data_IF_574107294495
#
_entry.id   IF_574107294495
#
_cell.length_a   1.000
_cell.length_b   1.000
_cell.length_c   1.000
_cell.angle_alpha   90.00
_cell.angle_beta   90.00
_cell.angle_gamma   90.00
#
_symmetry.space_group_name_H-M   'P 1'
#
loop_
_entity.id
_entity.type
_entity.pdbx_description
1 polymer ?
#
# COMPACT_ATOMS: atom_id res chain seq x y z
N UNK A 1 23.25 26.57 -23.14
CA UNK A 1 22.48 26.27 -24.09
C UNK A 1 22.08 24.54 -24.87
N UNK A 2 22.89 24.24 -25.65
CA UNK A 2 22.76 22.63 -25.76
C UNK A 2 23.24 21.59 -24.13
N UNK A 3 23.64 22.07 -23.50
CA UNK A 3 24.17 21.05 -22.14
C UNK A 3 22.79 21.13 -21.33
N UNK A 4 22.13 22.83 -21.39
CA UNK A 4 20.91 22.98 -20.14
C UNK A 4 19.55 22.17 -21.41
N UNK A 5 19.73 22.27 -22.61
CA UNK A 5 18.46 21.89 -23.05
C UNK A 5 18.22 20.63 -23.11
N UNK A 6 19.63 19.77 -23.11
CA UNK A 6 19.76 17.97 -22.90
C UNK A 6 19.69 17.90 -21.21
N UNK A 7 19.92 18.53 -19.83
CA UNK A 7 19.30 18.13 -18.80
C UNK A 7 17.78 18.57 -18.47
N UNK A 8 17.00 19.63 -19.69
CA UNK A 8 15.46 19.58 -19.36
C UNK A 8 15.03 18.14 -20.07
N UNK A 9 15.42 17.71 -21.13
CA UNK A 9 14.64 17.09 -21.37
C UNK A 9 15.04 15.62 -20.69
N UNK A 10 15.96 15.69 -20.49
CA UNK A 10 16.32 14.22 -19.44
C UNK A 10 15.52 14.24 -18.51
N UNK A 11 15.65 15.40 -17.82
CA UNK A 11 14.40 15.61 -16.55
C UNK A 11 12.93 15.16 -17.21
N UNK A 12 12.63 15.61 -18.37
CA UNK A 12 11.39 15.59 -18.74
C UNK A 12 10.82 14.12 -19.06
N UNK A 13 11.69 13.16 -19.68
CA UNK A 13 11.70 11.81 -19.62
C UNK A 13 11.79 10.83 -18.63
N UNK A 14 12.73 11.31 -17.86
CA UNK A 14 12.50 10.32 -16.50
C UNK A 14 11.54 11.01 -15.67
N UNK A 15 11.43 12.18 -15.48
CA UNK A 15 9.49 11.94 -14.70
C UNK A 15 8.37 11.54 -15.55
N UNK A 16 8.56 11.84 -17.01
CA UNK A 16 7.51 10.70 -17.91
C UNK A 16 7.23 8.99 -17.41
N UNK A 17 8.79 8.64 -17.59
CA UNK A 17 9.21 7.02 -17.38
C UNK A 17 8.59 7.05 -16.05
N UNK A 18 8.53 7.62 -14.93
CA UNK A 18 8.32 7.56 -13.74
C UNK A 18 7.03 7.69 -13.41
N UNK A 19 6.26 8.77 -13.96
CA UNK A 19 4.43 8.67 -14.12
C UNK A 19 4.22 7.50 -14.94
N UNK A 20 4.33 6.99 -16.32
CA UNK A 20 4.16 5.98 -17.05
C UNK A 20 4.20 4.67 -16.16
N UNK A 21 5.50 4.36 -15.21
CA UNK A 21 5.96 3.25 -14.28
C UNK A 21 4.56 3.00 -13.45
N UNK A 22 4.39 4.33 -12.94
CA UNK A 22 3.49 4.57 -11.38
C UNK A 22 2.01 3.89 -11.94
N UNK A 23 1.66 4.31 -12.92
CA UNK A 23 0.39 4.03 -13.54
C UNK A 23 0.12 3.09 -14.06
N UNK A 24 1.12 1.92 -14.33
CA UNK A 24 0.88 1.19 -15.52
C UNK A 24 1.78 0.40 -14.89
N UNK A 25 2.51 0.05 -13.48
CA UNK A 25 3.26 -1.27 -12.81
C UNK A 25 2.20 -1.68 -12.02
N UNK A 26 1.31 -1.45 -11.47
CA UNK A 26 0.24 -2.56 -10.07
C UNK A 26 -0.22 -3.38 -11.33
N UNK A 27 -0.75 -3.26 -12.26
CA UNK A 27 -1.60 -3.08 -13.22
C UNK A 27 -0.75 -4.33 -14.08
N UNK A 28 -0.39 -4.00 -14.48
CA UNK A 28 0.29 -5.02 -15.12
C UNK A 28 1.48 -5.87 -14.38
N UNK A 29 1.90 -5.64 -13.32
CA UNK A 29 2.56 -7.11 -12.26
C UNK A 29 1.20 -7.52 -11.72
N UNK A 30 0.54 -6.98 -11.75
CA UNK A 30 -0.75 -7.96 -10.84
C UNK A 30 -1.37 -9.01 -12.28
N UNK A 31 -1.80 -8.50 -13.76
CA UNK A 31 -1.99 -9.80 -14.85
C UNK A 31 -0.38 -10.54 -14.89
N UNK A 32 1.09 -10.24 -14.91
CA UNK A 32 1.71 -11.02 -14.92
C UNK A 32 2.18 -12.22 -13.87
N UNK A 33 1.32 -11.81 -12.69
CA UNK A 33 2.03 -12.66 -11.56
C UNK A 33 0.15 -13.44 -11.61
N UNK A 34 -0.82 -13.54 -12.50
CA UNK A 34 -2.09 -13.76 -12.16
C UNK A 34 -1.78 -14.67 -13.38
N UNK A 35 -1.19 -14.82 -14.60
CA UNK A 35 -1.33 -14.80 -15.65
C UNK A 35 -0.56 -16.11 -15.87
N UNK A 36 1.03 -16.00 -14.81
CA UNK A 36 1.98 -16.67 -15.52
C UNK A 36 2.48 -17.18 -13.47
N UNK A 37 3.20 -16.59 -12.95
CA UNK A 37 3.72 -16.52 -11.52
C UNK A 37 4.88 -14.88 -11.15
N UNK A 38 4.55 -14.89 -9.59
CA UNK A 38 5.40 -13.26 -9.34
C UNK A 38 6.84 -13.77 -9.95
N UNK A 39 7.28 -14.87 -9.71
CA UNK A 39 8.82 -14.75 -10.56
C UNK A 39 9.02 -14.08 -12.40
N UNK A 40 7.52 -13.98 -13.05
CA UNK A 40 7.70 -13.51 -13.95
C UNK A 40 7.88 -12.07 -13.91
N UNK A 41 7.78 -11.36 -13.05
CA UNK A 41 8.47 -9.81 -12.52
C UNK A 41 9.38 -9.56 -12.45
N UNK A 42 10.65 -10.46 -12.25
CA UNK A 42 12.02 -10.41 -12.32
C UNK A 42 12.63 -10.83 -13.78
N UNK A 43 11.86 -12.02 -14.51
CA UNK A 43 12.32 -12.28 -15.59
C UNK A 43 11.89 -10.57 -16.94
N UNK A 44 10.66 -9.94 -16.63
CA UNK A 44 10.52 -8.94 -17.70
C UNK A 44 11.66 -7.68 -17.02
N UNK A 45 11.98 -7.81 -16.03
CA UNK A 45 12.95 -6.85 -15.99
C UNK A 45 14.24 -7.19 -16.32
N UNK A 46 14.77 -8.21 -16.35
CA UNK A 46 16.26 -8.69 -17.24
C UNK A 46 16.65 -7.68 -18.66
N UNK A 47 15.48 -7.98 -19.73
CA UNK A 47 15.97 -7.18 -20.84
C UNK A 47 16.25 -5.57 -20.83
N UNK A 48 15.47 -5.01 -19.96
CA UNK A 48 15.79 -3.47 -19.16
C UNK A 48 16.99 -3.64 -18.67
N UNK A 49 17.30 -4.52 -17.79
CA UNK A 49 18.55 -4.15 -16.91
C UNK A 49 19.93 -4.19 -18.09
N UNK A 50 19.76 -5.66 -19.20
CA UNK A 50 21.05 -5.84 -20.32
C UNK A 50 20.91 -4.48 -21.04
N UNK A 51 19.73 -3.55 -21.03
CA UNK A 51 20.20 -2.56 -22.22
C UNK A 51 20.78 -1.21 -21.15
N UNK A 52 20.06 -1.07 -20.33
CA UNK A 52 20.10 0.35 -19.12
C UNK A 52 21.49 -0.08 -18.76
N UNK A 53 21.95 -1.17 -18.23
CA UNK A 53 23.40 -1.11 -17.37
C UNK A 53 24.49 -0.53 -18.58
N UNK A 54 24.70 -1.42 -19.98
CA UNK A 54 25.63 -1.04 -20.72
C UNK A 54 25.63 0.41 -20.93
N UNK A 55 24.27 1.06 -21.24
CA UNK A 55 24.09 2.62 -21.59
C UNK A 55 24.37 3.26 -20.37
N UNK A 56 24.10 3.15 -19.36
CA UNK A 56 24.43 3.79 -18.17
C UNK A 56 26.41 3.63 -17.93
N UNK A 57 26.64 2.25 -17.83
CA UNK A 57 28.59 2.77 -18.34
C UNK A 57 29.35 3.17 -19.60
N UNK A 58 28.11 3.05 -20.50
CA UNK A 58 29.17 4.19 -21.41
C UNK A 58 28.85 5.39 -21.23
N UNK A 59 28.30 6.10 -20.30
CA UNK A 59 27.98 7.41 -20.20
C UNK A 59 29.35 8.40 -18.83
N UNK A 60 30.20 8.77 -19.91
CA UNK A 60 31.02 9.41 -18.38
C UNK A 60 31.09 9.85 -17.30
N UNK A 61 31.93 9.87 -16.09
CA UNK A 61 31.44 10.51 -14.94
C UNK A 61 31.87 11.90 -14.85
N UNK A 62 31.23 12.54 -14.51
CA UNK A 62 31.42 14.41 -14.46
C UNK A 62 32.27 14.05 -13.35
N UNK A 63 33.61 15.48 -13.67
CA UNK A 63 34.19 15.68 -12.39
C UNK A 63 33.58 16.32 -11.62
N UNK A 64 33.82 16.22 -9.97
CA UNK A 64 33.58 16.29 -8.78
C UNK A 64 34.27 17.51 -8.80
N UNK A 65 33.32 18.93 -9.40
CA UNK A 65 33.91 20.02 -9.05
C UNK A 65 33.59 21.23 -7.88
N UNK A 66 32.60 20.56 -7.41
CA UNK A 66 31.92 21.50 -6.11
C UNK A 66 32.19 20.82 -4.93
N UNK A 67 33.04 21.32 -3.87
CA UNK A 67 33.09 21.04 -1.97
C UNK A 67 31.76 21.23 -1.74
N UNK A 68 30.81 20.36 -1.27
CA UNK A 68 29.81 19.80 -0.40
C UNK A 68 29.78 21.01 0.45
N UNK A 69 29.39 22.63 0.71
CA UNK A 69 29.55 23.34 1.84
C UNK A 69 28.40 23.11 2.51
N UNK A 70 26.89 22.25 2.65
CA UNK A 70 25.55 22.19 2.60
C UNK A 70 25.43 21.12 3.68
N UNK A 71 24.57 21.49 4.69
CA UNK A 71 24.10 20.18 5.41
C UNK A 71 23.15 19.73 5.03
N UNK A 72 22.62 18.62 4.73
CA UNK A 72 21.30 17.60 4.63
C UNK A 72 20.13 18.64 5.20
N UNK A 73 19.19 18.58 4.20
CA UNK A 73 17.86 19.25 4.34
C UNK A 73 17.07 18.46 5.28
N UNK A 74 17.29 18.11 6.83
CA UNK A 74 17.08 17.52 7.85
C UNK A 74 15.62 17.66 7.89
N UNK A 75 14.44 18.82 7.70
CA UNK A 75 13.47 18.72 7.87
C UNK A 75 12.66 17.78 7.11
N UNK A 76 12.47 18.51 5.62
CA UNK A 76 11.87 18.01 4.34
C UNK A 76 12.59 16.05 4.41
N UNK A 77 13.57 15.87 4.59
CA UNK A 77 14.25 13.93 4.67
C UNK A 77 13.32 13.56 5.62
N UNK A 78 13.12 14.16 6.70
CA UNK A 78 12.36 13.75 7.67
C UNK A 78 10.87 13.53 7.64
N UNK A 79 10.17 14.28 6.80
CA UNK A 79 8.55 14.27 6.56
C UNK A 79 8.87 13.43 5.39
N UNK A 80 9.64 13.22 4.56
CA UNK A 80 9.92 12.39 3.36
C UNK A 80 10.18 10.63 4.07
N UNK A 81 10.59 10.48 5.23
CA UNK A 81 10.84 9.33 5.32
C UNK A 81 9.98 8.92 6.22
N UNK A 82 8.99 9.78 7.42
CA UNK A 82 8.08 9.08 8.03
C UNK A 82 7.05 9.61 6.81
N UNK A 83 6.68 10.16 5.54
CA UNK A 83 5.38 9.77 4.85
C UNK A 83 6.17 8.49 4.01
N UNK A 84 7.28 8.41 3.74
CA UNK A 84 7.35 6.61 2.62
C UNK A 84 6.86 5.66 3.70
N UNK A 85 7.77 5.51 5.04
CA UNK A 85 6.78 4.52 6.12
C UNK A 85 4.98 4.79 5.63
N UNK A 86 4.82 6.05 5.72
CA UNK A 86 3.15 5.75 6.18
C UNK A 86 2.03 5.31 4.49
N UNK A 87 3.25 5.94 3.26
CA UNK A 87 2.52 5.17 1.90
C UNK A 87 3.45 3.78 2.30
N UNK A 88 4.18 3.34 2.49
CA UNK A 88 4.41 1.55 2.86
C UNK A 88 3.18 0.93 3.56
N UNK A 89 3.04 1.39 4.29
CA UNK A 89 1.51 0.84 5.12
C UNK A 89 0.47 0.72 4.32
N UNK A 90 0.26 1.92 3.95
CA UNK A 90 -0.99 2.02 3.25
C UNK A 90 -0.66 1.34 1.46
N UNK A 91 -0.06 1.08 0.94
CA UNK A 91 -0.01 0.23 0.01
C UNK A 91 0.48 -1.24 0.35
N UNK A 92 1.22 -1.32 1.18
CA UNK A 92 1.43 -2.60 1.62
C UNK A 92 0.33 -3.41 2.36
N UNK A 93 -0.31 -3.03 3.43
CA UNK A 93 -1.41 -3.52 3.65
C UNK A 93 -2.36 -3.51 2.83
N UNK A 94 -2.48 -2.28 1.98
CA UNK A 94 -3.90 -2.80 1.26
C UNK A 94 -3.93 -3.88 0.07
N UNK A 95 -2.48 -4.07 -0.35
CA UNK A 95 -2.74 -5.05 -1.28
C UNK A 95 -2.66 -6.30 -0.77
N UNK A 96 -1.91 -6.56 0.78
CA UNK A 96 -2.18 -7.94 1.74
C UNK A 96 -3.89 -7.88 2.04
N UNK A 97 -4.44 -6.98 2.20
CA UNK A 97 -5.93 -7.09 2.75
C UNK A 97 -6.65 -7.43 1.44
N UNK A 98 -6.52 -6.72 -0.08
CA UNK A 98 -7.28 -7.09 -0.85
C UNK A 98 -7.34 -8.64 -0.92
N UNK A 99 -5.39 -8.86 -1.35
CA UNK A 99 -5.46 -10.60 -1.82
C UNK A 99 -5.59 -11.64 -0.66
N UNK A 100 -5.07 -11.54 0.58
CA UNK A 100 -5.17 -12.34 1.66
C UNK A 100 -6.80 -12.16 2.49
N UNK A 101 -6.67 -10.75 2.90
CA UNK A 101 -7.99 -10.69 3.88
C UNK A 101 -9.27 -10.70 2.98
N UNK A 102 -9.43 -10.37 1.74
CA UNK A 102 -10.62 -10.31 1.29
C UNK A 102 -11.00 -10.99 -0.35
N UNK A 103 -9.64 -12.13 -0.03
CA UNK A 103 -9.94 -13.25 -1.23
C UNK A 103 -9.75 -13.07 -2.56
N UNK A 104 -9.38 -11.29 -3.11
CA UNK A 104 -9.39 -11.15 -4.72
C UNK A 104 -8.08 -11.46 -5.36
N UNK A 105 -8.31 -11.77 -6.30
CA UNK A 105 -7.11 -11.97 -7.34
C UNK A 105 -6.42 -11.02 -7.47
N UNK A 106 -5.17 -11.17 -7.72
CA UNK A 106 -4.00 -10.27 -8.27
C UNK A 106 -3.85 -9.55 -8.89
N UNK A 107 -5.03 -9.65 -9.93
CA UNK A 107 -4.88 -9.12 -10.78
C UNK A 107 -6.53 -7.81 -10.33
N UNK A 108 -7.00 -8.29 -10.00
CA UNK A 108 -8.36 -7.43 -9.42
C UNK A 108 -7.87 -6.21 -8.33
N UNK A 109 -7.02 -6.93 -7.29
CA UNK A 109 -6.31 -6.09 -6.61
C UNK A 109 -5.41 -4.96 -7.41
N UNK A 110 -4.62 -5.47 -7.92
CA UNK A 110 -3.74 -4.42 -8.65
C UNK A 110 -4.77 -3.57 -9.62
N UNK A 111 -5.95 -3.66 -10.47
CA UNK A 111 -7.16 -2.36 -10.69
C UNK A 111 -7.68 -1.71 -9.48
N UNK A 112 -7.23 -2.55 -8.60
CA UNK A 112 -8.41 -1.66 -7.16
C UNK A 112 -7.36 -0.39 -6.69
N UNK A 113 -6.31 -1.20 -6.89
CA UNK A 113 -5.09 0.11 -6.26
C UNK A 113 -4.41 0.57 -7.07
N UNK A 114 -4.74 0.59 -8.24
CA UNK A 114 -4.32 1.61 -9.38
C UNK A 114 -5.31 3.37 -8.90
N UNK A 115 -6.48 2.92 -8.58
CA UNK A 115 -6.67 4.44 -7.55
C UNK A 115 -5.54 5.36 -7.41
N UNK A 116 -4.56 4.95 -6.21
CA UNK A 116 -3.68 5.39 -5.69
C UNK A 116 -3.27 6.31 -6.69
N UNK A 117 -2.24 5.73 -7.76
CA UNK A 117 -1.11 6.05 -8.41
C UNK A 117 -2.39 7.75 -9.71
N UNK A 118 -3.68 6.86 -9.96
CA UNK A 118 -4.86 8.04 -10.63
C UNK A 118 -4.91 9.03 -10.16
N UNK A 119 -5.13 8.91 -8.84
CA UNK A 119 -5.53 10.18 -7.87
C UNK A 119 -4.23 11.00 -7.73
N UNK A 120 -3.13 10.02 -7.59
CA UNK A 120 -1.62 10.90 -7.38
C UNK A 120 -1.41 11.59 -8.73
N UNK A 121 -1.82 11.28 -9.73
CA UNK A 121 -1.64 12.24 -11.06
C UNK A 121 -2.66 13.72 -10.95
N UNK A 122 -3.96 12.94 -10.43
CA UNK A 122 -4.89 14.14 -10.91
C UNK A 122 -4.68 15.38 -9.64
N UNK A 123 -3.49 15.17 -8.50
CA UNK A 123 -3.48 15.88 -7.56
C UNK A 123 -2.62 17.75 -8.05
N UNK A 124 -1.72 16.74 -9.39
CA UNK A 124 -1.50 18.12 -9.98
C UNK A 124 -2.10 19.48 -10.37
N UNK A 125 -2.96 18.95 -11.27
CA UNK A 125 -4.33 20.33 -11.59
C UNK A 125 -4.83 20.87 -10.78
N UNK A 126 -5.55 20.37 -9.40
CA UNK A 126 -5.56 20.82 -8.38
C UNK A 126 -4.74 21.55 -7.51
N UNK A 127 -3.67 21.00 -7.63
CA UNK A 127 -2.38 22.08 -7.07
C UNK A 127 -2.19 23.07 -7.67
N UNK A 128 -1.88 23.80 -9.24
CA UNK A 128 -1.73 24.27 -10.50
C UNK A 128 -3.06 25.24 -9.88
N UNK A 129 -4.07 24.96 -10.03
CA UNK A 129 -5.42 25.60 -9.67
C UNK A 129 -5.21 26.42 -8.37
N UNK A 130 -5.17 25.81 -7.42
CA UNK A 130 -4.99 26.90 -6.06
C UNK A 130 -3.85 27.13 -5.89
N UNK A 131 -2.66 27.05 -6.26
CA UNK A 131 -1.00 27.82 -6.26
C UNK A 131 -1.31 27.80 -4.45
N UNK A 132 -1.39 26.87 -3.96
CA UNK A 132 -1.03 26.96 -2.58
C UNK A 132 0.43 26.92 -2.21
N UNK A 133 0.67 27.83 -0.76
CA UNK A 133 2.23 27.93 -0.24
C UNK A 133 2.27 26.67 -0.29
N UNK A 134 3.67 26.27 -0.35
CA UNK A 134 4.25 24.91 -0.64
C UNK A 134 4.14 24.27 0.91
N UNK A 135 4.28 24.73 1.81
CA UNK A 135 3.99 24.63 3.47
C UNK A 135 2.60 23.84 3.64
N UNK A 136 1.61 24.52 2.75
CA UNK A 136 0.47 23.88 3.07
C UNK A 136 -0.02 22.68 2.16
N UNK A 137 0.41 23.19 1.07
CA UNK A 137 0.40 22.21 0.09
C UNK A 137 0.75 20.67 0.63
N UNK A 138 1.95 20.81 1.21
CA UNK A 138 2.67 19.71 1.90
C UNK A 138 1.59 18.91 3.10
N UNK A 139 1.48 19.86 4.09
CA UNK A 139 0.52 19.51 4.97
C UNK A 139 -0.66 19.26 4.54
N UNK A 140 -1.41 19.82 3.84
CA UNK A 140 -2.60 18.60 3.50
C UNK A 140 -2.72 17.50 2.74
N UNK A 141 -1.53 17.60 1.78
CA UNK A 141 -1.03 16.12 1.57
C UNK A 141 -0.69 15.22 2.61
N UNK A 142 -0.27 15.11 3.67
CA UNK A 142 0.04 14.66 4.80
C UNK A 142 -0.91 14.29 5.74
N UNK A 143 -1.89 15.27 5.79
CA UNK A 143 -3.36 15.33 6.23
C UNK A 143 -4.83 14.27 5.00
N UNK A 144 -4.17 14.44 4.13
CA UNK A 144 -4.79 13.54 3.24
C UNK A 144 -4.89 11.85 3.06
N UNK A 145 -3.17 11.82 3.48
CA UNK A 145 -2.98 10.03 3.51
C UNK A 145 -3.24 9.83 5.19
N UNK A 146 -2.74 10.40 5.95
CA UNK A 146 -3.53 10.13 7.45
C UNK A 146 -5.23 9.59 7.35
N UNK A 147 -5.92 10.76 6.96
CA UNK A 147 -7.36 10.19 6.56
C UNK A 147 -7.53 9.17 5.85
N UNK A 148 -6.61 8.84 4.43
CA UNK A 148 -6.82 7.67 3.66
C UNK A 148 -6.58 6.49 4.73
N UNK A 149 -5.82 6.36 5.31
CA UNK A 149 -5.18 4.89 6.31
C UNK A 149 -6.08 5.13 7.49
N UNK A 150 -6.65 6.22 7.94
CA UNK A 150 -7.84 6.02 9.07
C UNK A 150 -9.11 5.20 8.12
N UNK A 151 -9.33 5.62 7.04
CA UNK A 151 -10.49 5.09 6.21
C UNK A 151 -10.25 4.10 5.83
N UNK A 152 -9.15 3.74 5.68
CA UNK A 152 -8.67 1.96 5.68
C UNK A 152 -9.07 1.17 6.49
N UNK A 153 -8.21 1.59 8.02
CA UNK A 153 -8.09 1.00 9.05
C UNK A 153 -10.01 1.07 9.61
N UNK A 154 -10.99 1.59 9.21
CA UNK A 154 -12.13 1.61 9.63
C UNK A 154 -13.26 0.97 8.50
N UNK A 155 -12.81 0.17 7.95
CA UNK A 155 -14.03 -0.20 6.88
C UNK A 155 -15.18 -0.93 7.36
N UNK A 156 -16.41 -0.38 7.08
CA UNK A 156 -18.12 -1.20 7.93
C UNK A 156 -17.92 -2.67 6.68
N UNK A 157 -17.51 -2.68 5.96
CA UNK A 157 -18.11 -3.80 4.55
C UNK A 157 -17.35 -3.71 3.52
N UNK A 158 -17.16 -4.70 2.16
CA UNK A 158 -16.34 -4.67 1.22
C UNK A 158 -17.17 -3.53 0.11
N UNK A 159 -17.69 -2.75 0.58
CA UNK A 159 -18.18 -1.65 -0.39
C UNK A 159 -17.37 -1.21 -1.22
N UNK A 160 -17.78 -0.73 -2.56
CA UNK A 160 -17.16 0.05 -3.06
C UNK A 160 -16.24 1.16 -3.05
N UNK A 161 -17.38 2.33 -2.42
CA UNK A 161 -17.17 3.53 -2.12
C UNK A 161 -16.06 3.83 -1.06
N UNK A 162 -16.09 2.49 0.16
CA UNK A 162 -15.43 2.32 1.40
C UNK A 162 -13.80 2.23 0.91
N UNK A 163 -13.70 1.39 -0.47
CA UNK A 163 -12.57 0.61 -0.84
C UNK A 163 -12.00 2.12 -1.63
N UNK A 164 -12.39 2.82 -2.17
CA UNK A 164 -12.04 3.53 -3.27
C UNK A 164 -11.83 4.90 -2.50
N UNK A 165 -12.51 5.97 -2.11
CA UNK A 165 -12.15 7.01 -1.03
C UNK A 165 -10.77 6.91 -0.55
N UNK A 166 -10.44 6.02 0.36
CA UNK A 166 -9.27 6.11 1.29
C UNK A 166 -8.23 6.35 0.33
N UNK A 167 -8.31 5.27 -0.43
CA UNK A 167 -7.27 5.43 -1.72
C UNK A 167 -7.23 6.31 -2.86
N UNK A 168 -7.83 7.43 -2.96
CA UNK A 168 -7.99 8.66 -3.59
C UNK A 168 -7.85 9.49 -2.28
N UNK A 169 -7.66 9.53 -1.46
CA UNK A 169 -7.04 10.05 -0.95
C UNK A 169 -5.85 10.23 -0.26
N UNK A 170 -5.58 8.90 -0.02
CA UNK A 170 -3.70 8.16 0.15
C UNK A 170 -2.94 8.83 -1.33
N UNK A 171 -3.50 8.63 -2.21
CA UNK A 171 -2.86 8.94 -4.10
C UNK A 171 -2.70 10.35 -3.88
N UNK A 172 -4.09 11.17 -3.74
CA UNK A 172 -3.82 12.72 -3.75
C UNK A 172 -2.80 13.48 -3.21
N UNK A 173 -2.64 12.84 -1.36
CA UNK A 173 -2.18 13.30 -0.55
C UNK A 173 0.12 13.14 -0.90
N UNK A 174 0.42 11.69 -1.46
CA UNK A 174 1.35 11.59 -2.47
C UNK A 174 1.57 12.13 -3.75
N UNK A 175 1.14 12.68 -4.13
CA UNK A 175 1.14 13.74 -5.26
C UNK A 175 0.91 15.49 -5.08
N UNK A 176 0.48 15.28 -3.64
CA UNK A 176 0.90 16.75 -3.30
C UNK A 176 2.02 17.16 -2.33
N UNK A 177 2.50 16.11 -1.71
CA UNK A 177 4.14 15.70 -1.25
C UNK A 177 5.51 15.55 -1.86
N UNK A 178 5.48 14.39 -2.39
CA UNK A 178 6.68 13.90 -2.83
C UNK A 178 7.61 14.78 -4.05
N UNK A 179 7.33 15.19 -4.35
CA UNK A 179 7.73 16.31 -5.39
C UNK A 179 8.01 17.36 -5.15
N UNK A 180 7.05 18.47 -4.39
CA UNK A 180 6.98 19.19 -3.38
C UNK A 180 8.61 18.79 -2.33
N UNK A 181 8.46 18.04 -1.29
CA UNK A 181 9.33 17.45 -1.05
C UNK A 181 10.79 17.15 -1.11
N UNK A 182 10.55 16.79 -2.19
CA UNK A 182 11.80 16.28 -3.01
C UNK A 182 12.69 17.58 -3.53
N UNK A 183 11.85 18.58 -4.28
CA UNK A 183 12.29 19.81 -4.50
C UNK A 183 12.78 20.42 -3.51
N UNK A 184 12.09 20.66 -2.43
CA UNK A 184 12.51 21.34 -1.08
C UNK A 184 13.97 21.19 -0.36
N UNK A 185 14.03 19.81 -0.65
CA UNK A 185 15.21 18.73 0.07
C UNK A 185 16.32 19.33 -1.09
N UNK A 186 16.48 19.70 -1.69
CA UNK A 186 17.49 19.60 -3.04
C UNK A 186 17.55 21.34 -3.13
N UNK A 187 16.91 22.29 -3.19
CA UNK A 187 16.73 23.83 -3.34
C UNK A 187 17.87 24.51 -2.92
N UNK A 188 18.27 25.11 -3.64
CA UNK A 188 19.88 25.89 -3.62
C UNK A 188 20.96 25.27 -2.89
N UNK A 189 20.85 23.42 -2.58
CA UNK A 189 21.79 22.30 -2.48
C UNK A 189 22.87 22.14 -3.42
N UNK A 190 23.97 22.22 -3.75
CA UNK A 190 24.85 21.91 -4.20
C UNK A 190 26.31 20.96 -3.73
N UNK A 191 26.65 19.80 -4.08
CA UNK A 191 26.50 19.12 -5.19
C UNK A 191 24.82 18.53 -5.21
N UNK A 192 24.32 18.94 -6.61
CA UNK A 192 22.63 17.93 -6.40
C UNK A 192 22.41 16.32 -6.15
N UNK A 193 23.52 15.61 -6.76
CA UNK A 193 23.89 14.47 -6.49
C UNK A 193 24.10 13.48 -5.09
N UNK A 194 24.84 14.75 -4.31
CA UNK A 194 24.67 14.11 -2.89
C UNK A 194 23.77 14.82 -1.93
N UNK A 195 22.60 15.65 -2.35
CA UNK A 195 21.44 15.79 -1.72
C UNK A 195 20.89 14.95 -2.50
N UNK A 196 20.12 14.96 -3.92
CA UNK A 196 19.50 13.27 -3.83
C UNK A 196 19.93 12.25 -3.45
N UNK A 197 21.02 11.77 -3.51
CA UNK A 197 21.25 10.54 -2.52
C UNK A 197 20.75 10.60 -1.00
N UNK A 198 21.04 12.00 0.02
CA UNK A 198 20.42 11.88 1.55
C UNK A 198 18.87 11.86 1.22
N UNK A 199 18.17 11.97 0.24
CA UNK A 199 16.71 12.59 0.10
C UNK A 199 15.95 11.19 -0.22
N UNK A 200 16.98 10.15 -1.06
CA UNK A 200 16.82 8.70 -1.62
C UNK A 200 16.91 7.82 -0.32
N UNK A 201 18.07 8.22 0.03
CA UNK A 201 18.13 7.00 1.35
C UNK A 201 17.12 7.70 2.46
N UNK A 202 16.52 8.92 2.92
CA UNK A 202 15.71 9.07 4.03
C UNK A 202 14.46 8.07 3.48
N UNK A 203 13.92 8.36 2.26
CA UNK A 203 12.75 7.54 1.79
C UNK A 203 12.90 6.30 1.78
N UNK A 204 14.14 5.43 1.38
CA UNK A 204 13.86 4.41 1.58
C UNK A 204 14.43 3.94 3.11
N UNK A 205 14.96 4.77 4.32
CA UNK A 205 14.81 4.31 5.55
C UNK A 205 13.72 4.36 6.29
N UNK A 206 12.81 5.48 5.54
CA UNK A 206 11.44 5.19 5.46
C UNK A 206 10.42 3.97 5.60
N UNK A 207 11.07 3.60 4.20
CA UNK A 207 9.78 2.21 4.01
C UNK A 207 10.59 1.10 4.61
N UNK A 208 11.89 0.80 4.78
CA UNK A 208 12.22 0.05 6.12
C UNK A 208 11.90 -0.01 7.38
N UNK A 209 12.09 0.71 7.63
CA UNK A 209 11.43 1.37 9.06
C UNK A 209 9.79 1.19 9.36
N UNK A 210 9.44 1.38 8.09
CA UNK A 210 7.86 1.59 8.12
C UNK A 210 7.53 -0.20 8.11
N UNK A 211 8.23 -0.81 7.30
CA UNK A 211 7.67 -2.47 7.62
C UNK A 211 8.17 -3.28 8.80
N UNK A 212 9.37 -2.49 9.11
CA UNK A 212 10.00 -3.08 10.16
C UNK A 212 9.22 -3.34 11.21
N UNK A 213 8.43 -1.62 11.61
CA UNK A 213 7.04 -1.89 12.77
C UNK A 213 6.08 -2.36 12.44
N UNK A 214 5.64 -2.53 11.07
CA UNK A 214 4.59 -3.33 10.77
C UNK A 214 4.11 -4.35 10.52
N UNK A 215 5.06 -5.34 10.27
CA UNK A 215 4.88 -6.87 9.98
C UNK A 215 4.72 -7.49 11.00
N UNK A 216 5.59 -6.93 12.65
CA UNK A 216 5.16 -7.82 13.73
C UNK A 216 3.88 -7.43 14.54
N UNK A 217 3.81 -6.57 14.13
CA UNK A 217 1.72 -5.41 14.47
C UNK A 217 0.88 -6.72 13.95
N UNK A 218 1.02 -6.37 12.97
CA UNK A 218 0.22 -7.14 11.88
C UNK A 218 0.37 -8.14 11.79
N UNK A 219 1.54 -9.16 11.96
CA UNK A 219 1.25 -10.79 12.72
C UNK A 219 0.93 -11.20 14.25
N UNK A 220 0.97 -9.78 15.17
CA UNK A 220 0.39 -10.45 16.15
C UNK A 220 -0.87 -10.38 16.34
N UNK A 221 -1.45 -9.19 15.44
CA UNK A 221 -3.17 -8.58 15.20
C UNK A 221 -3.74 -9.86 14.60
N UNK A 222 -3.33 -10.76 14.13
CA UNK A 222 -3.84 -11.48 13.09
C UNK A 222 -3.53 -12.97 14.06
N UNK A 223 -2.87 -13.01 14.91
CA UNK A 223 -2.38 -14.27 16.25
C UNK A 223 -3.52 -13.87 16.85
N UNK A 224 -4.19 -12.63 17.47
CA UNK A 224 -4.91 -11.90 18.75
C UNK A 224 -6.53 -12.08 17.81
N UNK A 225 -6.09 -12.17 16.62
CA UNK A 225 -7.80 -12.47 15.99
C UNK A 225 -8.12 -13.70 15.78
N UNK A 226 -7.28 -14.94 15.94
CA UNK A 226 -7.33 -15.97 15.58
C UNK A 226 -8.23 -16.75 16.13
N UNK A 227 -8.38 -16.48 17.67
CA UNK A 227 -8.80 -17.37 19.00
C UNK A 227 -10.59 -17.12 18.97
N UNK A 228 -11.04 -15.27 18.87
CA UNK A 228 -12.35 -14.98 18.50
C UNK A 228 -13.02 -15.24 17.35
N UNK A 229 -12.01 -15.50 16.06
CA UNK A 229 -12.58 -16.27 14.65
C UNK A 229 -12.93 -17.68 14.57
N UNK A 230 -11.95 -18.48 16.10
CA UNK A 230 -12.41 -19.64 15.98
C UNK A 230 -13.74 -19.93 17.07
N UNK A 231 -13.66 -19.22 18.53
CA UNK A 231 -15.16 -19.36 18.76
C UNK A 231 -16.23 -18.57 18.15
N UNK A 232 -16.20 -17.42 17.31
CA UNK A 232 -17.74 -16.95 16.49
C UNK A 232 -17.70 -18.09 15.49
N UNK A 233 -17.12 -19.07 14.74
CA UNK A 233 -17.11 -19.62 13.71
C UNK A 233 -17.79 -21.18 14.68
N UNK A 234 -17.34 -21.43 15.91
CA UNK A 234 -17.81 -22.33 16.58
C UNK A 234 -19.05 -22.66 16.92
N UNK A 235 -19.52 -21.27 17.21
CA UNK A 235 -21.17 -21.08 17.49
C UNK A 235 -21.88 -20.67 16.54
N UNK A 236 -21.26 -20.17 15.09
CA UNK A 236 -22.29 -20.44 14.26
C UNK A 236 -22.82 -21.52 13.71
N UNK A 237 -21.84 -22.56 13.60
CA UNK A 237 -21.75 -23.87 13.56
C UNK A 237 -22.94 -24.88 14.84
N UNK A 238 -22.67 -24.12 15.59
CA UNK A 238 -23.66 -24.97 17.25
C UNK A 238 -24.90 -24.36 16.55
N UNK A 239 -24.95 -23.18 16.59
CA UNK A 239 -26.53 -22.58 16.09
C UNK A 239 -27.27 -22.81 14.72
N UNK A 240 -26.50 -23.46 13.85
CA UNK A 240 -27.20 -23.60 12.78
C UNK A 240 -28.29 -24.78 12.45
N UNK A 241 -28.97 -24.46 11.97
CA UNK A 241 -29.98 -25.37 11.72
C UNK A 241 -30.27 -26.68 11.23
N UNK A 242 -29.29 -27.20 11.19
CA UNK A 242 -28.78 -28.55 10.68
C UNK A 242 -29.05 -29.57 11.04
N UNK A 243 -29.36 -30.64 10.82
CA UNK A 243 -29.55 -32.08 11.52
C UNK A 243 -28.09 -32.64 12.08
N UNK A 244 -27.75 -33.12 12.98
CA UNK A 244 -26.82 -33.45 13.70
C UNK A 244 -25.35 -34.22 12.89
N UNK A 245 -26.08 -34.95 11.91
CA UNK A 245 -25.15 -35.82 11.37
C UNK A 245 -24.25 -34.92 9.75
N UNK A 246 -25.01 -33.82 9.30
CA UNK A 246 -24.66 -33.06 8.15
C UNK A 246 -24.05 -31.93 9.09
N UNK A 247 -24.73 -31.33 10.27
CA UNK A 247 -23.46 -30.60 10.85
C UNK A 247 -22.38 -31.03 10.89
N UNK A 248 -22.01 -32.88 11.14
CA UNK A 248 -20.77 -33.38 11.45
C UNK A 248 -19.83 -33.18 10.86
N UNK A 249 -20.99 -33.61 8.94
CA UNK A 249 -20.19 -33.40 7.52
C UNK A 249 -19.29 -32.10 7.18
N UNK A 250 -20.31 -30.92 7.53
CA UNK A 250 -19.72 -30.02 7.25
C UNK A 250 -18.67 -29.05 8.03
N UNK A 251 -18.94 -29.50 9.22
CA UNK A 251 -17.41 -28.98 10.44
C UNK A 251 -16.54 -29.94 9.88
N UNK A 252 -16.39 -31.26 9.51
CA UNK A 252 -15.26 -32.31 8.90
C UNK A 252 -15.03 -31.54 7.92
N UNK A 253 -15.85 -30.88 6.58
CA UNK A 253 -14.89 -30.77 5.29
C UNK A 253 -14.47 -29.49 5.63
N UNK A 254 -14.72 -28.13 6.71
CA UNK A 254 -14.63 -27.29 6.85
C UNK A 254 -13.35 -27.14 7.69
N UNK A 255 -12.90 -28.29 8.23
CA UNK A 255 -11.74 -28.51 8.96
C UNK A 255 -10.33 -28.96 8.26
N UNK A 256 -11.29 -29.78 7.08
CA UNK A 256 -10.17 -29.91 6.58
C UNK A 256 -9.98 -29.01 5.23
N UNK A 257 -10.41 -27.72 5.03
CA UNK A 257 -10.22 -26.97 4.30
C UNK A 257 -9.13 -26.29 4.89
N UNK A 258 -9.62 -25.42 6.06
CA UNK A 258 -8.81 -25.06 7.59
C UNK A 258 -7.45 -25.48 7.49
N UNK A 259 -6.90 -26.56 7.39
CA UNK A 259 -5.74 -27.22 7.43
C UNK A 259 -5.06 -27.14 6.22
N UNK A 260 -5.88 -27.09 4.90
CA UNK A 260 -5.15 -27.24 3.88
C UNK A 260 -5.02 -25.71 3.25
N UNK A 261 -5.58 -24.70 3.95
CA UNK A 261 -5.33 -23.12 3.57
C UNK A 261 -5.02 -22.37 4.25
N UNK A 262 -4.09 -23.28 4.99
CA UNK A 262 -3.22 -22.58 6.40
C UNK A 262 -2.27 -21.50 5.78
N UNK A 263 -3.02 -19.88 6.60
CA UNK A 263 -2.00 -18.93 6.22
C UNK A 263 -2.62 -17.68 4.83
N UNK A 264 -3.87 -18.25 4.66
CA UNK A 264 -5.03 -17.78 3.97
C UNK A 264 -6.22 -17.33 4.74
N UNK A 265 -7.13 -16.37 4.60
CA UNK A 265 -8.13 -16.40 4.41
C UNK A 265 -9.31 -17.85 3.65
N UNK A 266 -9.68 -18.73 4.26
CA UNK A 266 -9.67 -19.65 3.53
C UNK A 266 -11.26 -19.77 2.85
N UNK A 267 -11.88 -20.47 1.31
CA UNK A 267 -12.40 -20.19 0.83
C UNK A 267 -13.68 -21.74 1.36
N UNK A 268 -14.92 -21.44 1.87
CA UNK A 268 -15.55 -22.24 2.51
C UNK A 268 -16.75 -22.51 1.80
N UNK A 269 -16.54 -22.13 0.29
CA UNK A 269 -17.65 -22.54 -0.85
C UNK A 269 -17.14 -23.77 -1.11
N UNK A 270 -16.68 -24.51 -1.63
CA UNK A 270 -15.87 -26.40 -1.23
C UNK A 270 -16.44 -27.14 -0.34
N UNK A 271 -16.35 -26.45 0.76
CA UNK A 271 -16.84 -27.33 2.21
C UNK A 271 -18.50 -27.78 1.70
N UNK A 272 -19.15 -26.77 1.68
CA UNK A 272 -20.50 -26.81 1.49
C UNK A 272 -21.05 -27.09 0.27
N UNK A 273 -20.25 -27.40 -1.02
CA UNK A 273 -20.34 -27.54 -1.88
C UNK A 273 -20.28 -28.97 -1.93
N UNK A 274 -19.51 -29.68 -1.36
CA UNK A 274 -18.82 -30.95 -1.14
C UNK A 274 -19.68 -32.02 -0.23
N UNK A 275 -20.17 -31.29 0.70
CA UNK A 275 -21.46 -31.79 1.51
C UNK A 275 -22.80 -32.36 0.58
N UNK A 276 -22.74 -33.80 1.48
CA UNK A 276 -23.99 -34.31 0.46
C UNK A 276 -25.53 -34.22 1.50
N UNK A 277 -25.89 -32.53 1.36
CA UNK A 277 -26.90 -32.35 2.53
C UNK A 277 -28.38 -32.17 1.45
N UNK A 278 -29.26 -32.98 2.59
CA UNK A 278 -30.55 -32.81 1.65
C UNK A 278 -31.08 -31.64 1.16
N UNK A 279 -32.06 -31.92 0.24
CA UNK A 279 -32.53 -30.32 -0.70
C UNK A 279 -33.50 -29.31 0.52
N UNK A 280 -33.81 -29.65 1.34
CA UNK A 280 -34.20 -29.51 2.54
C UNK A 280 -33.39 -28.27 3.66
N UNK A 281 -32.47 -28.60 3.38
CA UNK A 281 -31.55 -28.23 4.87
C UNK A 281 -29.96 -26.71 3.55
N UNK A 282 -30.56 -27.16 2.59
CA UNK A 282 -29.54 -26.34 1.46
C UNK A 282 -29.76 -24.81 1.89
N UNK A 283 -30.56 -24.24 2.06
CA UNK A 283 -31.38 -22.79 2.67
C UNK A 283 -30.81 -22.32 3.77
N UNK A 284 -30.67 -23.24 5.02
CA UNK A 284 -30.16 -23.04 6.39
C UNK A 284 -28.08 -23.31 5.90
N UNK A 285 -28.15 -23.85 4.91
CA UNK A 285 -26.60 -24.36 5.02
C UNK A 285 -25.86 -23.15 3.86
N UNK A 286 -26.39 -22.18 2.97
CA UNK A 286 -26.29 -20.91 2.53
C UNK A 286 -25.93 -19.96 3.30
N UNK A 287 -27.12 -19.91 4.22
CA UNK A 287 -26.87 -19.18 5.67
C UNK A 287 -25.82 -18.79 6.55
N UNK A 288 -25.37 -20.33 7.03
CA UNK A 288 -24.12 -20.37 7.36
C UNK A 288 -23.08 -20.04 6.66
N UNK A 289 -22.66 -20.31 5.26
CA UNK A 289 -21.97 -20.02 4.83
C UNK A 289 -21.68 -18.59 4.77
N UNK A 290 -22.50 -18.18 4.04
CA UNK A 290 -22.67 -16.68 4.10
C UNK A 290 -22.17 -15.93 5.56
N UNK A 291 -23.10 -16.05 6.64
CA UNK A 291 -22.45 -15.85 7.99
C UNK A 291 -21.03 -16.23 8.06
N UNK A 292 -20.44 -17.02 8.00
CA UNK A 292 -18.94 -18.06 7.79
C UNK A 292 -18.35 -16.75 7.51
N UNK A 293 -18.61 -16.53 6.19
CA UNK A 293 -17.48 -16.13 5.28
C UNK A 293 -17.92 -14.16 5.64
N UNK A 294 -18.76 -14.05 6.38
CA UNK A 294 -18.92 -12.46 6.89
C UNK A 294 -17.83 -12.59 7.89
N UNK A 295 -18.16 -13.52 8.79
CA UNK A 295 -17.61 -13.51 9.63
C UNK A 295 -15.96 -13.78 9.78
N UNK A 296 -15.39 -14.30 8.64
CA UNK A 296 -13.79 -14.46 8.46
C UNK A 296 -13.31 -12.84 7.89
N UNK A 297 -13.95 -12.83 7.09
CA UNK A 297 -13.76 -11.02 6.18
C UNK A 297 -13.84 -10.04 7.45
N UNK A 298 -14.85 -9.85 8.40
CA UNK A 298 -14.14 -8.93 9.24
C UNK A 298 -13.54 -9.10 10.55
N UNK A 299 -12.83 -10.69 10.74
CA UNK A 299 -11.75 -10.84 11.40
C UNK A 299 -10.77 -10.27 10.74
N UNK A 300 -10.44 -10.96 9.52
CA UNK A 300 -9.63 -10.06 8.41
C UNK A 300 -9.31 -8.66 8.58
N UNK A 301 -10.28 -8.08 8.05
CA UNK A 301 -10.34 -6.68 8.33
C UNK A 301 -10.06 -5.89 9.59
N UNK A 302 -10.32 -6.35 10.99
CA UNK A 302 -9.75 -5.82 12.14
C UNK A 302 -8.63 -6.58 13.02
N UNK A 303 -7.80 -7.04 12.18
CA UNK A 303 -6.04 -7.55 11.97
C UNK A 303 -5.38 -6.31 11.49
N UNK A 304 -6.40 -5.91 10.26
CA UNK A 304 -5.35 -4.71 9.73
C UNK A 304 -5.35 -2.97 10.14
N UNK A 305 -6.31 -3.51 11.36
CA UNK A 305 -7.23 -1.71 11.39
C UNK A 305 -5.97 -1.13 12.52
N UNK A 306 -4.91 -1.63 13.18
CA UNK A 306 -4.33 -1.12 13.89
C UNK A 306 -2.60 -0.67 13.39
N UNK A 307 -2.62 -1.19 12.35
CA UNK A 307 -1.30 -1.34 11.14
C UNK A 307 -1.42 -0.32 10.42
N UNK A 308 -3.04 -0.17 9.80
CA UNK A 308 -3.46 1.21 9.29
C UNK A 308 -3.39 2.57 9.79
N UNK A 309 -3.59 2.41 11.50
CA UNK A 309 -3.92 3.46 12.22
C UNK A 309 -2.17 3.65 12.99
N UNK A 310 -1.06 2.98 12.68
CA UNK A 310 0.15 3.38 13.08
C UNK A 310 0.58 4.12 11.83
N UNK A 311 0.05 3.48 10.43
CA UNK A 311 0.68 3.91 9.47
C UNK A 311 -0.17 5.68 9.35
N UNK A 312 -1.27 5.90 9.34
CA UNK A 312 -2.11 7.41 9.66
C UNK A 312 -1.10 7.93 10.89
N UNK A 313 -0.53 7.49 11.90
CA UNK A 313 0.43 8.01 13.12
C UNK A 313 1.34 8.58 12.46
N UNK A 314 1.79 7.83 11.60
CA UNK A 314 3.35 8.32 10.87
C UNK A 314 2.72 9.41 10.04
N UNK A 315 1.80 9.58 9.03
CA UNK A 315 1.14 10.74 8.57
C UNK A 315 1.20 11.58 9.30
N UNK A 316 0.74 11.76 10.77
CA UNK A 316 0.25 12.81 10.88
C UNK A 316 1.71 13.46 11.91
N UNK A 317 3.09 12.89 12.55
CA UNK A 317 4.16 12.74 12.48
C UNK A 317 4.66 13.80 11.53
N UNK A 318 4.92 13.25 10.52
CA UNK A 318 5.08 13.89 9.15
C UNK A 318 4.57 15.43 9.01
N UNK A 319 3.39 15.46 8.83
CA UNK A 319 2.08 17.04 9.38
C UNK A 319 2.99 17.65 10.52
N UNK A 320 3.21 16.99 11.66
CA UNK A 320 3.85 17.67 12.47
C UNK A 320 5.34 18.24 12.04
N UNK A 321 6.15 17.41 11.45
CA UNK A 321 7.48 18.41 11.12
C UNK A 321 7.50 19.31 10.21
N UNK A 322 6.20 19.86 9.45
CA UNK A 322 5.94 20.95 8.40
C UNK A 322 5.16 21.74 9.39
N UNK A 323 3.85 21.80 10.45
CA UNK A 323 3.45 22.74 10.86
C UNK A 323 4.33 22.92 12.28
N UNK A 324 5.40 22.66 12.38
CA UNK A 324 6.26 23.12 13.85
C UNK A 324 7.42 24.11 13.48
N UNK A 325 7.38 25.30 14.60
CA UNK A 325 8.27 26.38 14.79
C UNK A 325 9.42 26.48 13.98
N UNK A 326 9.92 26.83 12.73
CA UNK A 326 11.49 26.63 12.67
C UNK A 326 12.04 27.48 14.22
N UNK A 327 12.50 26.75 14.89
CA UNK A 327 13.56 26.83 15.47
C UNK A 327 14.70 28.13 14.73
N UNK A 328 14.26 29.38 15.60
CA UNK A 328 15.24 30.62 14.58
C UNK A 328 16.68 30.00 15.76
N UNK A 329 17.64 29.56 14.73
CA UNK A 329 18.99 29.66 15.61
C UNK A 329 19.14 31.02 15.21
N UNK A 330 19.82 31.57 16.48
CA UNK A 330 20.19 33.08 16.61
C UNK A 330 21.89 32.84 16.32
#
# INVERSE_FOLDING_TARGET
MAAEYGERRGVAAWVTAGVVGTAIGPFAGGLLTQAFSWQAIFVVQVPFAVLAVPAALAVPAPPDLTPDRHRPAIRPNLTLALLSAALTAALFLLVLLLVEGWRRSPGTAALTVSVVPLAALAARPLARLLRPPAEVEVAVGCFLIAGGLVGLAVPPSADLVWTIAPQALVGLGLGLTVDRLTSQAMEMRLPRIRHAGWTISARHLGVVVGLAILTPVFTADLQEAQVPAQEAIASLMLDAQLLPDDKIAVAQALGDELVQQQGQVPDLSHAFATADLAPEERPAAARLEHDLDAQLERAATRAFRDSFLIGAGLALLALLTVVAPRRRVR
#
